data_IF_761019421644
#
_entry.id   IF_761019421644
#
_cell.length_a   1.000
_cell.length_b   1.000
_cell.length_c   1.000
_cell.angle_alpha   90.00
_cell.angle_beta   90.00
_cell.angle_gamma   90.00
#
_symmetry.space_group_name_H-M   'P 1'
#
loop_
_entity.id
_entity.type
_entity.pdbx_description
1 polymer ?
#
# COMPACT_ATOMS: atom_id res chain seq x y z
N UNK A 1 -20.32 67.00 1.62
CA UNK A 1 -20.16 66.08 2.82
C UNK A 1 -20.67 64.44 1.79
N UNK A 2 -19.35 64.07 1.44
CA UNK A 2 -19.28 62.65 0.56
C UNK A 2 -18.62 61.86 1.05
N UNK A 3 -19.30 61.20 1.66
CA UNK A 3 -18.90 59.35 2.56
C UNK A 3 -18.21 58.39 1.67
N UNK A 4 -16.66 57.79 1.96
CA UNK A 4 -15.93 57.06 1.15
C UNK A 4 -16.48 55.77 1.14
N UNK A 5 -16.66 55.00 -0.02
CA UNK A 5 -16.67 53.99 -0.43
C UNK A 5 -15.85 52.67 0.46
N UNK A 6 -16.14 52.03 1.21
CA UNK A 6 -15.20 51.11 1.83
C UNK A 6 -15.15 49.58 0.87
N UNK A 7 -14.05 49.15 -0.08
CA UNK A 7 -13.73 48.49 -1.17
C UNK A 7 -13.41 47.34 -0.46
N UNK A 8 -14.15 46.12 0.56
CA UNK A 8 -14.13 45.15 0.77
C UNK A 8 -13.47 43.98 -0.21
N UNK A 9 -11.78 44.13 -0.26
CA UNK A 9 -11.15 43.09 -1.38
C UNK A 9 -10.85 41.77 -0.49
N UNK A 10 -12.24 41.01 -1.43
CA UNK A 10 -12.80 40.06 -1.15
C UNK A 10 -11.37 38.92 -0.81
N UNK A 11 -11.13 38.47 0.25
CA UNK A 11 -10.10 37.06 0.04
C UNK A 11 -10.54 35.95 -0.86
N UNK A 12 -9.57 35.35 -1.81
CA UNK A 12 -9.97 34.49 -2.69
C UNK A 12 -9.66 33.40 -1.74
N UNK A 13 -10.27 32.53 -1.79
CA UNK A 13 -10.16 31.04 -1.56
C UNK A 13 -8.90 30.35 -1.52
N UNK A 14 -7.87 30.18 -0.81
CA UNK A 14 -7.22 29.24 -0.80
C UNK A 14 -6.98 27.50 -1.34
N UNK A 15 -6.90 27.53 -2.47
CA UNK A 15 -6.66 26.46 -2.99
C UNK A 15 -5.57 25.70 -3.84
N UNK A 16 -5.29 26.46 -4.37
CA UNK A 16 -3.91 25.84 -5.03
C UNK A 16 -3.01 24.93 -3.98
N UNK A 17 -2.63 26.23 -3.09
CA UNK A 17 -1.40 25.86 -2.31
C UNK A 17 -1.23 24.85 -1.34
N UNK A 18 -2.87 24.30 -0.75
CA UNK A 18 -2.68 23.04 -0.37
C UNK A 18 -2.32 21.65 -0.89
N UNK A 19 -2.92 21.50 -2.42
CA UNK A 19 -2.71 20.46 -2.86
C UNK A 19 -1.22 20.37 -3.46
N UNK A 20 -0.64 21.54 -3.64
CA UNK A 20 1.00 21.42 -4.29
C UNK A 20 1.84 21.41 -2.89
N UNK A 21 1.70 21.68 -1.71
CA UNK A 21 2.13 21.07 -0.61
C UNK A 21 1.97 20.00 -0.29
N UNK A 22 0.89 18.98 -0.54
CA UNK A 22 0.61 17.90 -0.50
C UNK A 22 1.56 16.92 -1.23
N UNK A 23 1.64 17.40 -2.32
CA UNK A 23 2.04 16.46 -3.47
C UNK A 23 3.72 16.90 -3.36
N UNK A 24 4.09 18.23 -2.96
CA UNK A 24 5.64 18.34 -2.40
C UNK A 24 6.27 17.32 -1.33
N UNK A 25 5.24 17.25 -0.36
CA UNK A 25 5.49 16.06 1.31
C UNK A 25 5.45 14.72 0.06
N UNK A 26 4.95 14.39 -0.82
CA UNK A 26 4.58 12.91 -0.78
C UNK A 26 6.29 12.28 -1.43
N UNK A 27 6.34 13.85 -2.44
CA UNK A 27 7.67 13.48 -3.50
C UNK A 27 8.88 13.35 -2.35
N UNK A 28 9.09 14.53 -1.58
CA UNK A 28 10.20 14.32 -0.63
C UNK A 28 10.35 12.97 0.04
N UNK A 29 9.09 12.62 0.54
CA UNK A 29 8.87 11.26 1.08
C UNK A 29 9.37 10.62 1.11
N UNK A 30 8.78 9.92 -0.45
CA UNK A 30 9.30 8.85 -1.49
C UNK A 30 11.03 9.20 -2.13
N UNK A 31 11.15 10.90 -2.48
CA UNK A 31 12.97 10.33 -2.46
C UNK A 31 14.04 9.95 -1.33
N UNK A 32 12.93 10.56 -0.37
CA UNK A 32 13.75 10.20 1.37
C UNK A 32 13.92 8.30 1.21
N UNK A 33 13.10 7.87 1.20
CA UNK A 33 12.56 6.59 1.59
C UNK A 33 13.14 5.20 0.48
N UNK A 34 13.80 6.22 -0.85
CA UNK A 34 14.16 5.26 -1.80
C UNK A 34 15.77 5.31 -1.43
N UNK A 35 16.43 6.55 -0.24
CA UNK A 35 18.06 6.50 0.12
C UNK A 35 18.07 6.09 1.18
N UNK A 36 17.16 6.00 2.12
CA UNK A 36 17.77 5.50 3.76
C UNK A 36 16.07 4.50 4.08
N UNK A 37 16.51 4.40 5.57
CA UNK A 37 15.64 3.01 6.07
C UNK A 37 14.33 3.72 6.77
N UNK A 38 13.63 3.36 6.91
CA UNK A 38 12.82 4.36 7.98
C UNK A 38 12.42 4.67 8.67
N UNK A 39 13.39 3.82 9.56
CA UNK A 39 13.65 4.06 10.86
C UNK A 39 14.82 5.64 11.11
N UNK A 40 15.22 6.08 10.04
CA UNK A 40 16.17 7.00 9.61
C UNK A 40 15.30 8.50 9.13
N UNK A 41 13.93 8.13 8.86
CA UNK A 41 13.26 9.30 8.29
C UNK A 41 12.97 9.62 9.24
N UNK A 42 12.88 11.50 9.16
CA UNK A 42 12.07 12.20 10.16
C UNK A 42 11.18 13.22 9.38
N UNK A 43 10.27 13.37 10.06
CA UNK A 43 9.26 14.91 9.72
C UNK A 43 10.02 16.16 9.66
N UNK A 44 11.03 16.46 10.16
CA UNK A 44 11.96 17.28 10.14
C UNK A 44 12.67 17.54 8.73
N UNK A 45 12.98 16.38 8.56
CA UNK A 45 13.90 15.74 7.15
C UNK A 45 13.13 15.82 6.28
N UNK A 46 11.69 15.42 6.15
CA UNK A 46 10.41 15.64 5.18
C UNK A 46 10.50 17.07 4.64
N UNK A 47 9.99 17.75 5.92
CA UNK A 47 10.01 19.58 5.79
C UNK A 47 10.76 19.82 5.27
N UNK A 48 11.87 20.15 5.53
CA UNK A 48 12.60 20.78 5.04
C UNK A 48 13.19 20.15 3.51
N UNK A 49 12.99 19.00 2.80
CA UNK A 49 12.82 18.26 1.51
C UNK A 49 12.08 18.72 0.92
N UNK A 50 10.56 18.81 1.21
CA UNK A 50 9.51 19.55 0.89
C UNK A 50 9.59 21.37 0.50
N UNK A 51 10.34 21.65 1.36
CA UNK A 51 10.00 23.45 1.39
C UNK A 51 8.74 23.94 2.33
N UNK A 52 8.43 22.90 3.38
CA UNK A 52 7.10 23.22 4.29
C UNK A 52 7.33 23.17 6.06
N UNK A 53 7.19 23.68 6.22
CA UNK A 53 6.98 23.78 8.33
C UNK A 53 5.86 22.48 8.38
N UNK A 54 6.67 21.77 9.60
CA UNK A 54 6.15 20.84 10.35
C UNK A 54 4.54 20.74 10.68
N UNK A 55 3.75 21.91 10.53
CA UNK A 55 2.64 21.70 10.97
C UNK A 55 1.85 21.33 9.66
N UNK A 56 2.46 21.67 8.25
CA UNK A 56 1.83 21.68 7.44
C UNK A 56 1.50 19.94 6.93
N UNK A 57 2.71 19.61 7.50
CA UNK A 57 2.68 17.94 7.09
C UNK A 57 1.78 17.45 8.15
N UNK A 58 2.06 17.34 9.69
CA UNK A 58 0.54 17.34 10.78
C UNK A 58 -0.88 17.80 10.50
N UNK A 59 -1.09 18.25 9.60
CA UNK A 59 -2.56 18.87 9.22
C UNK A 59 -2.75 17.45 8.11
N UNK A 60 -2.46 17.16 7.62
CA UNK A 60 -2.67 16.08 6.19
C UNK A 60 -2.31 14.32 7.27
N UNK A 61 -1.20 14.51 7.69
CA UNK A 61 -0.41 12.73 8.71
C UNK A 61 -0.84 13.43 10.12
N UNK A 62 -0.85 11.96 10.37
CA UNK A 62 -1.37 12.54 12.06
C UNK A 62 0.25 11.82 12.47
N UNK A 63 0.92 11.04 11.98
CA UNK A 63 2.21 10.26 12.14
C UNK A 63 3.32 10.30 11.34
N UNK A 64 4.32 10.47 11.35
CA UNK A 64 5.19 9.34 10.34
C UNK A 64 4.93 8.27 9.52
N UNK A 65 4.07 7.27 10.36
CA UNK A 65 3.98 6.14 9.71
C UNK A 65 2.93 6.28 8.52
N UNK A 66 1.30 7.05 9.06
CA UNK A 66 0.55 7.58 8.23
C UNK A 66 1.04 7.87 6.75
N UNK A 67 2.14 8.84 7.20
CA UNK A 67 2.79 9.26 5.93
C UNK A 67 3.50 8.19 4.70
N UNK A 68 4.53 7.49 5.70
CA UNK A 68 4.64 6.57 4.57
C UNK A 68 4.29 5.59 4.13
N UNK A 69 3.23 5.21 4.81
CA UNK A 69 1.84 4.43 3.91
C UNK A 69 1.28 4.92 3.00
N UNK A 70 0.75 6.30 2.94
CA UNK A 70 0.45 7.10 1.75
C UNK A 70 1.35 7.44 0.74
N UNK A 71 2.28 7.53 0.70
CA UNK A 71 3.84 7.66 -0.62
C UNK A 71 3.98 5.98 -1.16
N UNK A 72 3.85 5.02 0.18
CA UNK A 72 3.87 3.62 -0.31
C UNK A 72 2.85 3.24 -1.32
N UNK A 73 1.50 3.25 -0.38
CA UNK A 73 0.52 2.72 -1.19
C UNK A 73 0.73 3.15 -2.72
N UNK A 74 0.76 5.30 -2.87
CA UNK A 74 0.24 5.53 -4.30
C UNK A 74 1.78 4.93 -4.82
N UNK A 75 2.74 4.28 -4.61
CA UNK A 75 3.76 4.06 -5.70
C UNK A 75 3.59 2.59 -6.17
N UNK A 76 3.12 1.34 -5.05
CA UNK A 76 2.50 0.20 -5.05
C UNK A 76 1.77 -0.05 -5.67
N UNK A 77 0.73 0.32 -5.50
CA UNK A 77 -1.24 -0.20 -5.71
C UNK A 77 -0.97 0.23 -7.56
N UNK A 78 -0.57 1.02 -8.00
CA UNK A 78 -0.42 0.78 -9.74
C UNK A 78 0.34 -0.06 -10.11
N UNK A 79 1.32 -1.12 -9.60
CA UNK A 79 1.92 -1.84 -10.41
C UNK A 79 1.90 -2.79 -9.73
N UNK A 80 0.62 -3.44 -9.12
CA UNK A 80 -0.21 -4.69 -8.72
C UNK A 80 -1.77 -4.78 -8.63
N UNK A 81 -2.09 -4.32 -10.20
CA UNK A 81 -3.31 -4.22 -10.45
C UNK A 81 -3.88 -5.96 -10.33
N UNK A 82 -5.12 -6.12 -10.45
CA UNK A 82 -5.94 -7.65 -10.71
C UNK A 82 -7.26 -6.79 -12.07
N UNK A 83 -6.84 -7.66 -12.85
CA UNK A 83 -8.08 -7.69 -13.83
C UNK A 83 -9.53 -7.87 -13.29
N UNK A 84 -10.26 -6.76 -13.38
CA UNK A 84 -11.85 -7.34 -13.06
C UNK A 84 -12.76 -8.51 -13.90
N UNK A 85 -12.22 -8.00 -15.44
CA UNK A 85 -12.72 -9.19 -16.47
C UNK A 85 -11.79 -10.20 -16.68
N UNK A 86 -12.60 -11.37 -16.99
CA UNK A 86 -12.10 -12.85 -17.61
C UNK A 86 -11.47 -13.87 -16.13
N UNK A 87 -10.68 -14.58 -16.42
CA UNK A 87 -10.73 -15.90 -15.54
C UNK A 87 -10.31 -15.40 -14.31
N UNK A 88 -10.97 -15.60 -12.75
CA UNK A 88 -10.57 -15.02 -11.56
C UNK A 88 -9.06 -15.54 -11.77
N UNK A 89 -9.15 -17.13 -11.34
CA UNK A 89 -7.79 -17.52 -11.34
C UNK A 89 -6.33 -17.11 -11.84
N UNK A 90 -6.72 -16.83 -13.46
CA UNK A 90 -5.29 -16.37 -13.69
C UNK A 90 -5.28 -14.93 -13.23
N UNK A 91 -5.91 -13.64 -13.17
CA UNK A 91 -5.90 -13.11 -12.56
C UNK A 91 -5.07 -12.68 -11.45
N UNK A 92 -5.69 -13.76 -10.59
CA UNK A 92 -4.79 -13.93 -9.06
C UNK A 92 -3.32 -14.44 -9.56
N UNK A 93 -3.33 -15.44 -9.93
CA UNK A 93 -1.64 -15.98 -10.59
C UNK A 93 -1.17 -14.68 -11.47
N UNK A 94 -1.72 -13.88 -12.32
CA UNK A 94 -0.63 -12.71 -12.45
C UNK A 94 -0.38 -11.84 -11.55
N UNK A 95 -1.51 -11.50 -10.58
CA UNK A 95 -1.27 -10.39 -9.27
C UNK A 95 -0.38 -11.20 -8.59
N UNK A 96 -0.67 -12.01 -7.89
CA UNK A 96 0.63 -12.84 -7.26
C UNK A 96 2.36 -12.70 -7.98
N UNK A 97 2.43 -13.03 -9.49
CA UNK A 97 4.05 -12.71 -9.88
C UNK A 97 4.01 -10.93 -9.73
N UNK A 98 2.88 -10.34 -9.75
CA UNK A 98 3.79 -8.76 -9.52
C UNK A 98 3.60 -8.23 -8.51
N UNK A 99 3.12 -8.85 -7.14
CA UNK A 99 3.03 -8.40 -6.08
C UNK A 99 5.01 -9.19 -5.82
N UNK A 100 4.95 -10.67 -5.70
CA UNK A 100 6.70 -10.72 -5.85
C UNK A 100 7.68 -10.10 -6.71
N UNK A 101 7.30 -9.72 -7.64
CA UNK A 101 8.44 -8.25 -8.51
C UNK A 101 8.47 -7.26 -8.09
N UNK A 102 7.29 -6.45 -7.40
CA UNK A 102 7.33 -5.61 -6.51
C UNK A 102 8.11 -5.83 -5.09
N UNK A 103 7.88 -6.82 -4.20
CA UNK A 103 8.59 -6.95 -3.04
C UNK A 103 9.95 -7.39 -2.99
N UNK A 104 10.80 -7.48 -4.13
CA UNK A 104 12.04 -7.59 -4.71
C UNK A 104 13.00 -6.94 -4.40
N UNK A 105 11.97 -5.48 -4.45
CA UNK A 105 13.01 -4.53 -3.96
C UNK A 105 13.04 -3.33 -2.66
N UNK A 106 13.62 -2.32 -2.92
CA UNK A 106 13.15 -1.40 -1.85
C UNK A 106 12.04 -1.56 -1.48
N UNK A 107 10.78 -1.89 -2.22
CA UNK A 107 9.21 -1.60 -1.47
C UNK A 107 9.72 -2.93 -0.22
N UNK A 108 9.67 -3.92 -1.30
CA UNK A 108 9.94 -5.26 0.05
C UNK A 108 10.36 -4.74 1.95
N UNK A 109 12.07 -3.98 1.42
CA UNK A 109 12.40 -3.92 2.29
C UNK A 109 11.84 -2.87 3.38
N UNK A 110 10.77 -1.76 2.70
CA UNK A 110 9.94 -1.07 3.76
C UNK A 110 8.94 -1.87 3.98
N UNK A 111 8.48 -2.32 3.76
CA UNK A 111 7.05 -3.59 4.01
C UNK A 111 7.77 -4.37 5.40
N UNK A 112 9.15 -5.06 5.44
CA UNK A 112 9.90 -5.43 6.25
C UNK A 112 10.40 -4.64 7.36
N UNK A 113 11.03 -3.55 7.03
CA UNK A 113 11.15 -2.09 8.13
C UNK A 113 9.83 -1.70 8.63
N UNK A 114 8.46 -1.79 8.70
CA UNK A 114 7.69 -1.33 9.41
C UNK A 114 7.08 -2.19 9.84
N UNK A 115 6.98 -3.63 9.71
CA UNK A 115 6.38 -4.45 10.02
C UNK A 115 7.75 -5.25 11.27
N UNK A 116 8.60 -5.05 11.09
CA UNK A 116 9.54 -5.35 12.27
C UNK A 116 9.48 -4.17 13.44
N UNK A 117 9.24 -3.06 13.37
CA UNK A 117 9.25 -1.57 13.96
C UNK A 117 7.00 -1.98 14.60
N UNK A 118 6.54 -2.38 14.00
CA UNK A 118 5.67 -2.77 14.50
C UNK A 118 5.22 -4.05 15.44
N UNK A 119 6.47 -4.66 15.22
CA UNK A 119 6.47 -5.95 16.42
C UNK A 119 6.60 -5.19 17.76
N UNK A 120 7.50 -3.81 17.96
CA UNK A 120 7.81 -3.39 19.14
C UNK A 120 6.54 -2.18 19.43
N UNK A 121 6.11 -2.02 18.63
CA UNK A 121 5.22 -0.15 18.69
C UNK A 121 3.99 -0.85 17.99
N UNK A 122 2.75 -1.51 18.92
CA UNK A 122 1.31 -2.13 18.12
C UNK A 122 1.02 -1.30 17.43
N UNK A 123 0.75 0.16 17.30
CA UNK A 123 0.48 0.98 17.32
C UNK A 123 0.52 1.49 15.36
N UNK A 124 1.93 0.97 15.11
CA UNK A 124 2.86 1.18 13.93
C UNK A 124 2.10 0.49 13.01
N UNK A 125 1.33 -1.29 13.46
CA UNK A 125 1.05 -2.17 12.88
C UNK A 125 0.28 -2.11 12.17
N UNK A 126 -0.69 -1.71 13.35
CA UNK A 126 -2.49 -1.28 13.46
C UNK A 126 -2.31 -0.09 12.00
N UNK A 127 -1.79 1.05 12.10
CA UNK A 127 -1.72 1.92 10.84
C UNK A 127 -1.33 1.09 9.71
N UNK A 128 -0.45 0.46 9.67
CA UNK A 128 -0.01 -0.78 8.56
C UNK A 128 -0.85 -1.22 7.80
N UNK A 129 -1.70 -2.20 8.93
CA UNK A 129 -2.73 -2.87 8.28
C UNK A 129 -4.32 -2.16 8.06
N UNK A 130 -4.56 -1.30 8.53
CA UNK A 130 -5.86 -0.34 7.99
C UNK A 130 -5.19 0.58 6.57
N UNK A 131 -4.45 1.44 6.90
CA UNK A 131 -4.02 1.95 6.08
C UNK A 131 -3.72 1.35 4.42
N UNK A 132 -2.68 0.41 4.33
CA UNK A 132 -1.71 -0.15 3.27
C UNK A 132 -2.06 -1.78 3.13
N UNK A 133 -1.90 -2.69 4.35
CA UNK A 133 -2.47 -3.73 4.19
C UNK A 133 -3.75 -4.10 3.42
N UNK A 134 -4.77 -4.02 4.25
CA UNK A 134 -6.03 -4.04 3.52
C UNK A 134 -6.50 -3.52 2.32
N UNK A 135 -6.10 -2.44 2.29
CA UNK A 135 -6.65 -1.65 0.70
C UNK A 135 -5.62 -2.44 -0.28
N UNK A 136 -4.41 -2.62 -0.22
CA UNK A 136 -3.42 -3.12 -1.40
C UNK A 136 -4.57 -4.98 -1.88
N UNK A 137 -4.51 -5.49 -0.50
CA UNK A 137 -5.44 -6.47 -0.60
C UNK A 137 -6.87 -6.78 -1.38
N UNK A 138 -7.77 -5.09 -0.87
CA UNK A 138 -8.84 -5.66 -1.05
C UNK A 138 -9.44 -5.67 -2.53
N UNK A 139 -8.64 -5.69 -4.10
CA UNK A 139 -8.91 -5.90 -5.34
C UNK A 139 -8.77 -7.85 -5.48
N UNK A 140 -7.97 -8.10 -4.82
CA UNK A 140 -7.52 -9.78 -4.84
C UNK A 140 -8.61 -10.79 -3.88
N UNK A 141 -9.46 -9.52 -2.75
CA UNK A 141 -10.51 -10.27 -2.28
C UNK A 141 -11.62 -9.93 -2.73
N UNK A 142 -11.78 -8.81 -3.78
CA UNK A 142 -13.05 -8.72 -4.66
C UNK A 142 -12.97 -10.02 -5.38
N UNK A 143 -12.16 -10.05 -6.26
CA UNK A 143 -11.49 -10.87 -7.20
C UNK A 143 -12.13 -12.47 -6.79
N UNK A 144 -11.92 -12.78 -5.83
CA UNK A 144 -12.14 -14.37 -5.15
C UNK A 144 -13.71 -14.43 -4.91
N UNK A 145 -14.09 -13.29 -4.45
CA UNK A 145 -15.54 -12.72 -3.92
C UNK A 145 -16.18 -13.48 -5.89
N UNK A 146 -15.87 -12.44 -6.52
CA UNK A 146 -16.49 -12.38 -7.66
C UNK A 146 -16.51 -13.82 -8.28
N UNK A 147 -15.02 -14.78 -8.26
CA UNK A 147 -15.09 -16.03 -8.66
C UNK A 147 -16.45 -16.99 -7.66
N UNK A 148 -16.42 -16.96 -6.58
CA UNK A 148 -17.35 -17.69 -5.67
C UNK A 148 -18.92 -17.29 -6.33
N UNK A 149 -18.90 -16.05 -6.40
CA UNK A 149 -20.17 -15.89 -7.70
C UNK A 149 -20.44 -16.38 -8.71
N UNK A 150 -19.85 -16.03 -9.64
CA UNK A 150 -19.99 -16.63 -10.86
C UNK A 150 -19.05 -18.11 -11.00
N UNK A 151 -19.17 -19.24 -9.73
CA UNK A 151 -19.08 -20.25 -9.91
C UNK A 151 -17.66 -20.98 -10.70
N UNK A 152 -16.56 -20.06 -10.68
CA UNK A 152 -15.31 -20.28 -11.05
C UNK A 152 -14.47 -21.14 -9.82
N UNK A 153 -14.72 -20.81 -8.76
CA UNK A 153 -14.16 -20.77 -7.23
C UNK A 153 -15.70 -21.02 -6.45
N UNK A 154 -14.90 -22.18 -5.78
CA UNK A 154 -15.91 -23.20 -4.85
C UNK A 154 -16.89 -22.04 -3.96
N UNK A 155 -17.94 -21.64 -3.69
CA UNK A 155 -19.19 -21.31 -3.05
C UNK A 155 -18.87 -20.99 -1.50
N UNK A 156 -18.79 -21.99 -1.14
CA UNK A 156 -18.07 -22.38 0.33
C UNK A 156 -16.23 -22.30 0.98
N UNK A 157 -15.63 -21.70 -0.61
CA UNK A 157 -14.55 -20.79 0.32
C UNK A 157 -14.17 -20.38 1.28
N UNK A 158 -13.38 -20.39 2.16
CA UNK A 158 -12.89 -18.93 2.69
C UNK A 158 -12.15 -18.24 2.34
N UNK A 159 -12.76 -16.99 2.63
CA UNK A 159 -12.05 -15.91 1.43
C UNK A 159 -10.90 -15.77 1.88
N UNK A 160 -10.77 -15.62 4.04
CA UNK A 160 -9.83 -15.08 4.40
C UNK A 160 -8.38 -16.12 4.10
N UNK A 161 -9.33 -17.23 4.25
CA UNK A 161 -7.79 -18.50 4.35
C UNK A 161 -7.36 -18.54 2.72
N UNK A 162 -8.21 -18.37 2.17
CA UNK A 162 -7.75 -17.88 0.39
C UNK A 162 -6.41 -16.74 0.17
N UNK A 163 -6.71 -15.55 0.92
CA UNK A 163 -6.45 -14.62 1.14
C UNK A 163 -4.70 -15.28 1.89
N UNK A 164 -4.83 -15.82 3.18
CA UNK A 164 -3.57 -16.04 3.93
C UNK A 164 -2.57 -17.36 3.23
N UNK A 165 -3.65 -17.81 2.20
CA UNK A 165 -2.67 -18.67 0.87
C UNK A 165 -1.96 -18.24 0.20
N UNK A 166 -2.31 -16.93 -0.68
CA UNK A 166 -1.56 -16.37 -1.10
C UNK A 166 -0.37 -15.65 -0.93
N UNK A 167 -1.02 -14.84 0.36
CA UNK A 167 0.47 -14.08 0.74
C UNK A 167 0.96 -14.30 1.92
N UNK A 168 0.42 -15.64 2.86
CA UNK A 168 1.32 -16.08 3.93
C UNK A 168 2.54 -16.86 3.25
N UNK A 169 2.63 -17.28 2.33
CA UNK A 169 4.22 -17.73 1.74
C UNK A 169 4.84 -16.50 1.25
N UNK A 170 4.64 -15.27 0.58
CA UNK A 170 5.45 -13.90 0.46
C UNK A 170 6.03 -13.47 1.48
N UNK A 171 5.10 -13.34 2.48
CA UNK A 171 5.31 -12.78 3.71
C UNK A 171 6.64 -13.30 4.57
N UNK A 172 6.20 -14.55 4.61
CA UNK A 172 6.80 -15.35 5.34
C UNK A 172 8.55 -15.50 4.68
N UNK A 173 9.09 -15.64 3.76
CA UNK A 173 9.86 -15.50 2.55
C UNK A 173 10.64 -13.87 2.65
N UNK A 174 9.42 -12.73 2.54
CA UNK A 174 10.04 -11.79 3.07
C UNK A 174 10.29 -11.47 4.23
N UNK A 175 10.03 -11.86 5.53
CA UNK A 175 10.40 -11.19 7.05
C UNK A 175 11.25 -12.06 7.25
N UNK A 176 10.98 -13.35 7.24
CA UNK A 176 12.29 -14.51 7.63
C UNK A 176 13.56 -14.29 6.86
N UNK A 177 13.48 -14.08 5.28
CA UNK A 177 14.80 -14.36 4.84
C UNK A 177 15.35 -15.41 4.38
N UNK A 178 14.82 -16.36 4.96
CA UNK A 178 15.35 -18.06 4.66
C UNK A 178 15.35 -18.20 3.36
N UNK A 179 14.69 -17.47 2.19
CA UNK A 179 14.73 -18.11 0.79
C UNK A 179 14.39 -17.02 -0.08
N UNK A 180 14.86 -16.84 -1.31
CA UNK A 180 14.70 -15.87 -2.42
C UNK A 180 13.25 -15.10 -2.82
N UNK A 181 12.60 -14.50 -2.89
CA UNK A 181 11.57 -13.78 -3.40
C UNK A 181 12.14 -13.98 -5.30
N UNK A 182 12.36 -14.98 -5.47
CA UNK A 182 12.88 -14.69 -7.05
C UNK A 182 11.32 -15.39 -8.03
N UNK A 183 11.96 -15.42 -9.34
CA UNK A 183 11.04 -15.85 -10.39
C UNK A 183 10.76 -17.06 -10.25
N UNK A 184 11.25 -18.10 -9.80
CA UNK A 184 11.00 -19.36 -9.47
C UNK A 184 9.95 -19.67 -8.46
N UNK A 185 10.30 -18.86 -7.17
CA UNK A 185 8.86 -19.34 -6.65
C UNK A 185 7.82 -18.56 -7.03
N UNK A 186 7.82 -17.52 -6.89
CA UNK A 186 6.70 -16.84 -8.01
C UNK A 186 5.57 -17.19 -9.13
N UNK A 187 6.30 -18.46 -10.09
CA UNK A 187 5.59 -19.40 -10.79
C UNK A 187 4.91 -20.47 -9.87
N UNK A 188 5.70 -21.49 -9.52
CA UNK A 188 5.34 -21.82 -8.46
C UNK A 188 4.38 -21.84 -6.93
N UNK A 189 4.38 -20.76 -6.76
CA UNK A 189 3.35 -19.74 -5.87
C UNK A 189 1.96 -20.08 -6.37
N UNK A 190 2.29 -19.34 -7.31
CA UNK A 190 0.59 -18.57 -8.76
C UNK A 190 0.41 -20.28 -9.26
N UNK A 191 1.08 -21.36 -9.20
CA UNK A 191 0.55 -22.75 -9.92
C UNK A 191 -0.48 -23.30 -8.60
N UNK A 192 0.81 -23.31 -7.33
CA UNK A 192 0.16 -24.05 -6.39
C UNK A 192 -1.40 -23.31 -5.56
N UNK A 193 -1.49 -21.85 -5.29
CA UNK A 193 -2.82 -21.21 -5.32
C UNK A 193 -3.53 -21.57 -6.05
N UNK A 194 -3.19 -21.52 -7.89
CA UNK A 194 -4.46 -21.48 -8.40
C UNK A 194 -5.16 -22.92 -8.02
N UNK A 195 -4.12 -24.19 -7.82
CA UNK A 195 -5.38 -25.36 -7.57
C UNK A 195 -5.45 -25.17 -6.48
N UNK A 196 -5.06 -24.70 -5.34
CA UNK A 196 -6.08 -24.87 -3.95
C UNK A 196 -7.35 -24.10 -3.90
N UNK A 197 -7.06 -22.94 -4.42
CA UNK A 197 -8.37 -22.40 -4.58
C UNK A 197 -9.64 -22.80 -5.41
N UNK A 198 -9.39 -23.84 -6.13
CA UNK A 198 -10.61 -24.86 -7.18
C UNK A 198 -10.82 -25.93 -6.50
N UNK A 199 -10.20 -26.27 -5.58
CA UNK A 199 -10.45 -27.09 -4.56
C UNK A 199 -11.20 -27.73 -4.45
N UNK A 200 -12.31 -28.58 -3.98
CA UNK A 200 -13.06 -28.55 -3.02
C UNK A 200 -12.83 -28.21 -1.70
N UNK A 201 -14.22 -27.72 -0.78
CA UNK A 201 -13.95 -27.40 0.61
C UNK A 201 -14.07 -29.12 1.40
N UNK A 202 -13.60 -29.59 2.06
CA UNK A 202 -13.57 -30.74 2.47
C UNK A 202 -14.65 -30.99 3.72
#
# INVERSE_FOLDING_TARGET
METPEDTDKGRKPGRPRSAESQRAILEATSRLLDSMPVRALTIEGVAKAAGVGKPTIYRWWDSKCALVMDVFLAKTAPQVPIKETGPVVAALSEHVLRVIAMLRGRAGQIVAEIVGEGQAEPHILEEFRERFFLQLLAPARAAIERGKRTGELPPDLDTDLAMDLIYGPICYRLLVGHQPLDKAFARSLAARVATALQAPSQ
#
